data_IF_286061759532
#
_entry.id   IF_286061759532
#
_cell.length_a   1.000
_cell.length_b   1.000
_cell.length_c   1.000
_cell.angle_alpha   90.00
_cell.angle_beta   90.00
_cell.angle_gamma   90.00
#
_symmetry.space_group_name_H-M   'P 1'
#
loop_
_entity.id
_entity.type
_entity.pdbx_description
1 polymer ?
#
# COMPACT_ATOMS: atom_id res chain seq x y z
N UNK A 1 0.68 22.57 8.42
CA UNK A 1 0.23 21.68 9.61
C UNK A 1 0.62 19.97 8.95
N UNK A 2 1.08 19.46 10.21
CA UNK A 2 1.21 17.98 10.08
C UNK A 2 0.07 17.38 10.36
N UNK A 3 -0.40 16.94 9.32
CA UNK A 3 -2.05 15.70 9.49
C UNK A 3 -1.47 14.65 9.67
N UNK A 4 -1.60 13.88 11.29
CA UNK A 4 -1.41 13.15 11.91
C UNK A 4 -1.90 11.72 11.09
N UNK A 5 -1.70 11.16 9.85
CA UNK A 5 -1.68 9.87 9.21
C UNK A 5 -1.01 8.95 9.32
N UNK A 6 0.10 9.24 10.33
CA UNK A 6 0.65 7.82 10.73
C UNK A 6 -0.32 6.34 11.52
N UNK A 7 -0.28 5.48 10.84
CA UNK A 7 -1.24 4.29 10.82
C UNK A 7 -2.15 3.48 10.48
N UNK A 8 -2.41 4.46 9.38
CA UNK A 8 -3.59 4.31 8.36
C UNK A 8 -2.87 3.31 7.05
N UNK A 9 -3.68 2.28 6.71
CA UNK A 9 -2.98 1.36 5.19
C UNK A 9 -3.33 2.30 4.11
N UNK A 10 -2.65 1.96 2.96
CA UNK A 10 -2.94 2.44 1.71
C UNK A 10 -2.89 1.50 0.59
N UNK A 11 -3.84 1.93 -0.65
CA UNK A 11 -3.93 0.45 -1.88
C UNK A 11 -3.34 1.67 -2.44
N UNK A 12 -2.97 1.03 -3.43
CA UNK A 12 -2.99 2.01 -4.91
C UNK A 12 -4.23 1.33 -5.71
N UNK A 13 -4.96 3.00 -6.22
CA UNK A 13 -6.44 3.09 -7.54
C UNK A 13 -5.98 2.34 -8.18
N UNK A 14 -5.02 2.10 -8.63
CA UNK A 14 -4.69 1.00 -10.30
C UNK A 14 -3.78 0.39 -10.14
N UNK A 15 -3.26 -0.70 -10.35
CA UNK A 15 -2.24 -1.42 -10.72
C UNK A 15 -0.88 -0.77 -10.70
N UNK A 16 0.13 -0.84 -9.64
CA UNK A 16 1.24 -0.37 -10.19
C UNK A 16 2.29 -1.31 -11.13
N UNK A 17 2.70 -0.83 -12.18
CA UNK A 17 3.46 -1.53 -13.20
C UNK A 17 3.81 -2.50 -13.37
N UNK A 18 5.23 -3.07 -12.24
CA UNK A 18 5.74 -3.84 -12.21
C UNK A 18 5.23 -4.35 -11.02
N UNK A 19 4.88 -4.06 -10.49
CA UNK A 19 4.27 -4.31 -8.77
C UNK A 19 3.50 -5.00 -8.88
N UNK A 20 2.45 -4.53 -9.48
CA UNK A 20 0.62 -5.03 -9.75
C UNK A 20 0.16 -4.49 -8.49
N UNK A 21 -0.72 -4.99 -7.84
CA UNK A 21 -1.15 -4.22 -6.51
C UNK A 21 -0.90 -4.38 -5.52
N UNK A 22 -1.30 -3.80 -4.11
CA UNK A 22 -0.23 -3.81 -3.02
C UNK A 22 -1.25 -3.22 -1.73
N UNK A 23 -0.68 -3.56 -0.96
CA UNK A 23 -1.05 -3.14 0.43
C UNK A 23 0.14 -2.37 1.48
N UNK A 24 -0.04 -1.01 2.16
CA UNK A 24 1.31 -0.58 2.65
C UNK A 24 0.61 0.02 3.47
N UNK A 25 1.34 0.42 4.58
CA UNK A 25 1.01 1.00 5.56
C UNK A 25 1.92 2.89 5.66
N UNK A 26 1.19 3.77 6.23
CA UNK A 26 1.81 5.17 5.86
C UNK A 26 2.59 4.81 7.23
N UNK A 27 3.97 5.57 7.05
CA UNK A 27 4.98 5.63 9.02
C UNK A 27 4.81 7.21 8.69
N UNK A 28 5.01 7.76 7.58
CA UNK A 28 5.08 9.25 7.64
C UNK A 28 4.33 10.39 6.30
N UNK A 29 3.83 11.20 6.26
CA UNK A 29 3.31 11.92 4.95
C UNK A 29 3.91 13.26 5.25
N UNK A 30 4.14 13.93 4.26
CA UNK A 30 4.78 15.60 3.90
C UNK A 30 4.19 15.63 2.97
N UNK A 31 3.45 16.86 3.32
CA UNK A 31 2.49 17.77 1.98
C UNK A 31 1.74 16.90 1.44
N UNK A 32 1.94 16.48 -0.38
CA UNK A 32 1.29 15.86 -0.80
C UNK A 32 1.61 14.74 -0.94
N UNK A 33 2.95 13.86 -0.29
CA UNK A 33 3.75 12.35 -0.28
C UNK A 33 3.75 11.89 0.70
N UNK A 34 3.49 10.49 0.56
CA UNK A 34 2.99 9.58 1.65
C UNK A 34 4.40 9.10 1.47
N UNK A 35 5.16 8.57 2.71
CA UNK A 35 6.14 7.20 3.07
C UNK A 35 5.54 6.31 3.40
N UNK A 36 5.47 4.74 2.77
CA UNK A 36 4.77 3.71 3.18
C UNK A 36 5.91 2.83 2.83
N UNK A 37 5.56 1.89 3.84
CA UNK A 37 6.18 0.80 4.21
C UNK A 37 5.57 -0.30 3.38
N UNK A 38 5.72 -1.08 2.45
CA UNK A 38 4.88 -2.02 2.19
C UNK A 38 5.16 -3.49 2.77
N UNK A 39 3.54 -3.82 2.94
CA UNK A 39 3.53 -5.10 3.63
C UNK A 39 2.99 -6.24 2.57
N UNK A 40 1.83 -6.49 1.60
CA UNK A 40 1.55 -7.39 0.77
C UNK A 40 1.63 -6.81 -0.68
N UNK A 41 2.01 -7.57 -1.73
CA UNK A 41 2.49 -6.87 -3.30
C UNK A 41 2.01 -7.82 -3.76
N UNK A 42 1.44 -8.05 -4.92
CA UNK A 42 1.24 -8.50 -6.46
C UNK A 42 2.27 -9.75 -7.00
N UNK A 43 3.58 -8.70 -7.00
CA UNK A 43 4.71 -9.10 -7.62
C UNK A 43 5.99 -9.15 -6.73
N UNK A 44 6.57 -9.85 -5.72
CA UNK A 44 7.57 -9.73 -4.92
C UNK A 44 8.60 -9.53 -5.41
N UNK A 45 9.33 -10.10 -6.46
CA UNK A 45 10.41 -9.57 -7.27
C UNK A 45 10.55 -8.10 -7.67
N UNK A 46 9.40 -7.56 -7.92
CA UNK A 46 9.67 -5.95 -8.11
C UNK A 46 9.22 -5.13 -7.09
N UNK A 47 8.64 -5.57 -5.57
CA UNK A 47 8.60 -5.01 -4.55
C UNK A 47 9.97 -4.54 -4.01
N UNK A 48 9.96 -3.06 -3.25
CA UNK A 48 10.92 -2.20 -2.47
C UNK A 48 10.16 -2.49 -1.18
N UNK A 49 11.13 -2.25 -0.12
CA UNK A 49 10.67 -1.95 0.88
C UNK A 49 9.95 -0.98 1.63
N UNK A 50 9.95 0.43 1.10
CA UNK A 50 9.98 1.66 0.97
C UNK A 50 9.53 2.24 0.01
N UNK A 51 7.96 3.22 -0.38
CA UNK A 51 7.62 2.87 -1.45
C UNK A 51 7.44 4.82 -1.34
N UNK A 52 7.13 5.71 -2.12
CA UNK A 52 6.99 6.81 -2.49
C UNK A 52 6.04 6.97 -3.18
N UNK A 53 4.51 7.66 -2.46
CA UNK A 53 3.10 7.26 -3.24
C UNK A 53 2.50 9.20 -3.02
N UNK A 54 1.88 9.65 -3.68
CA UNK A 54 0.61 10.71 -3.85
C UNK A 54 -0.69 10.70 -3.48
N UNK A 55 -1.09 11.59 -2.56
CA UNK A 55 -2.65 10.77 -2.24
C UNK A 55 -3.24 10.67 -3.79
N UNK A 56 -3.25 11.46 -4.18
CA UNK A 56 -4.14 11.23 -5.82
C UNK A 56 -4.34 9.53 -6.42
N UNK A 57 -3.15 8.85 -5.80
CA UNK A 57 -2.98 7.19 -6.69
C UNK A 57 -3.11 6.37 -5.53
N UNK A 58 -3.16 6.80 -4.28
CA UNK A 58 -3.81 5.72 -3.17
C UNK A 58 -5.09 6.11 -2.94
N UNK A 59 -5.79 5.08 -2.12
CA UNK A 59 -6.48 4.92 -1.10
C UNK A 59 -6.20 5.05 -0.07
N UNK A 60 -7.16 5.34 1.24
CA UNK A 60 -6.57 5.20 2.90
C UNK A 60 -7.44 4.24 3.38
N UNK A 61 -7.01 3.51 4.59
CA UNK A 61 -8.23 2.88 4.65
C UNK A 61 -7.43 2.80 6.49
N UNK A 62 -8.58 2.48 7.64
CA UNK A 62 -8.36 2.66 8.55
C UNK A 62 -7.96 1.06 9.54
N UNK A 63 -8.09 0.27 8.32
CA UNK A 63 -8.03 -1.22 8.80
C UNK A 63 -8.14 -2.30 7.36
N UNK A 64 -6.56 -3.46 7.70
CA UNK A 64 -6.51 -4.23 6.76
C UNK A 64 -7.50 -4.98 6.08
N UNK A 65 -8.46 -5.41 6.43
CA UNK A 65 -9.65 -5.46 6.13
C UNK A 65 -10.09 -4.98 5.24
N UNK A 66 -10.58 -3.82 5.43
CA UNK A 66 -11.28 -2.90 4.56
C UNK A 66 -10.24 -2.83 3.10
N UNK A 67 -8.99 -2.59 3.06
CA UNK A 67 -8.47 -2.42 2.43
C UNK A 67 -7.81 -3.99 1.66
N UNK A 68 -8.26 -4.91 2.03
CA UNK A 68 -8.70 -6.39 1.54
C UNK A 68 -9.43 -6.35 0.06
N UNK A 69 -10.97 -5.79 0.56
CA UNK A 69 -11.98 -5.84 0.05
C UNK A 69 -12.11 -4.88 -0.66
N UNK A 70 -11.68 -3.82 -0.51
CA UNK A 70 -11.00 -2.62 -2.06
C UNK A 70 -10.25 -3.40 -3.23
N UNK A 71 -9.65 -4.10 -2.67
CA UNK A 71 -8.70 -4.71 -3.79
C UNK A 71 -9.51 -6.00 -4.24
N UNK A 72 -10.54 -6.70 -3.50
CA UNK A 72 -11.27 -7.97 -3.75
C UNK A 72 -12.13 -7.31 -4.91
N UNK A 73 -12.86 -6.16 -4.37
CA UNK A 73 -13.69 -5.35 -5.68
C UNK A 73 -12.88 -5.04 -7.20
N UNK A 74 -11.38 -4.63 -7.31
CA UNK A 74 -11.13 -4.85 -8.08
C UNK A 74 -10.75 -6.03 -8.78
N UNK A 75 -10.85 -6.78 -8.54
CA UNK A 75 -10.33 -8.53 -9.11
C UNK A 75 -9.38 -9.23 -8.36
N UNK A 76 -8.64 -8.24 -7.54
CA UNK A 76 -7.17 -9.15 -7.04
C UNK A 76 -7.92 -9.89 -5.72
N UNK A 77 -7.22 -11.60 -5.38
CA UNK A 77 -7.90 -12.44 -5.20
C UNK A 77 -6.59 -12.70 -4.05
N UNK A 78 -7.24 -12.97 -2.92
CA UNK A 78 -6.22 -13.19 -1.88
C UNK A 78 -5.14 -13.71 -1.89
N UNK A 79 -5.06 -14.82 -2.55
CA UNK A 79 -3.43 -15.57 -2.56
C UNK A 79 -2.75 -14.82 -3.87
N UNK A 80 -2.94 -13.82 -4.32
CA UNK A 80 -2.05 -13.11 -4.87
C UNK A 80 -1.39 -12.18 -4.39
N UNK A 81 -1.39 -11.36 -3.15
CA UNK A 81 -0.73 -10.90 -2.62
C UNK A 81 0.25 -11.69 -1.86
N UNK A 82 1.33 -11.42 -1.93
CA UNK A 82 2.96 -12.31 -1.02
C UNK A 82 3.33 -11.23 0.44
N UNK A 83 3.36 -11.82 1.31
CA UNK A 83 3.98 -10.58 2.18
C UNK A 83 5.41 -10.35 1.61
N UNK A 84 5.36 -8.66 2.09
CA UNK A 84 6.46 -8.52 2.13
C UNK A 84 8.26 -8.86 3.12
N UNK A 85 8.91 -9.39 2.98
CA UNK A 85 9.69 -9.41 4.83
C UNK A 85 10.88 -8.50 4.91
N UNK A 86 10.27 -7.78 5.39
CA UNK A 86 11.41 -6.73 6.13
C UNK A 86 12.43 -7.41 6.77
N UNK A 87 13.38 -7.80 5.95
CA UNK A 87 14.59 -8.15 6.98
C UNK A 87 14.99 -7.44 7.81
N UNK A 88 14.94 -7.95 8.96
CA UNK A 88 16.04 -7.22 10.60
C UNK A 88 17.49 -7.49 10.41
#
# INVERSE_FOLDING_TARGET
>A
MCENRDGKFVVPKKPSAAMGWWIGWIISAENSFLHINLLWVENPEHACVNIHSTREYTEEFSGIPEAMEYLKSRGVKDFTLSPVEIGY
#
